data_IF_783167255641
#
_entry.id   IF_783167255641
#
_cell.length_a   1.000
_cell.length_b   1.000
_cell.length_c   1.000
_cell.angle_alpha   90.00
_cell.angle_beta   90.00
_cell.angle_gamma   90.00
#
_symmetry.space_group_name_H-M   'P 1'
#
loop_
_entity.id
_entity.type
_entity.pdbx_description
1 polymer ?
#
# COMPACT_ATOMS: atom_id res chain seq x y z
N UNK A 1 -33.46 16.31 48.80
CA UNK A 1 -32.54 17.00 47.85
C UNK A 1 -31.21 16.15 47.88
N UNK A 2 -30.65 15.65 49.17
CA UNK A 2 -29.48 14.56 49.26
C UNK A 2 -30.03 13.36 48.84
N UNK A 3 -30.63 12.52 48.85
CA UNK A 3 -31.09 11.26 48.85
C UNK A 3 -31.15 11.12 46.87
N UNK A 4 -31.55 12.21 46.33
CA UNK A 4 -31.32 12.17 45.08
C UNK A 4 -30.39 12.29 44.33
N UNK A 5 -29.63 12.95 45.06
CA UNK A 5 -28.09 12.81 44.07
C UNK A 5 -27.36 11.83 44.39
N UNK A 6 -27.55 10.80 45.86
CA UNK A 6 -27.46 9.55 45.96
C UNK A 6 -27.66 8.79 45.13
N UNK A 7 -28.56 8.52 44.26
CA UNK A 7 -28.96 7.78 43.43
C UNK A 7 -28.76 7.93 42.34
N UNK A 8 -28.01 9.45 42.25
CA UNK A 8 -27.82 9.42 40.85
C UNK A 8 -26.05 9.29 40.38
N UNK A 9 -25.60 9.84 41.30
CA UNK A 9 -23.91 8.89 41.77
C UNK A 9 -24.10 7.96 41.27
N UNK A 10 -24.76 6.95 42.32
CA UNK A 10 -24.94 5.69 42.33
C UNK A 10 -24.66 5.05 40.67
N UNK A 11 -25.90 5.31 39.92
CA UNK A 11 -26.05 4.95 38.52
C UNK A 11 -24.96 5.90 37.73
N UNK A 12 -24.10 6.41 38.28
CA UNK A 12 -22.93 6.71 37.36
C UNK A 12 -21.73 5.90 37.64
N UNK A 13 -22.12 5.75 38.96
CA UNK A 13 -20.73 4.23 38.98
C UNK A 13 -21.14 3.10 38.35
N UNK A 14 -21.99 2.44 38.30
CA UNK A 14 -22.23 1.41 37.89
C UNK A 14 -21.86 1.36 36.11
N UNK A 15 -22.39 2.73 35.67
CA UNK A 15 -22.07 3.22 33.99
C UNK A 15 -20.78 2.87 33.99
N UNK A 16 -20.22 3.58 34.50
CA UNK A 16 -18.07 3.63 34.57
C UNK A 16 -17.67 2.39 34.71
N UNK A 17 -18.35 1.66 35.66
CA UNK A 17 -18.25 0.07 36.01
C UNK A 17 -18.27 -0.59 35.01
N UNK A 18 -19.52 -0.73 34.47
CA UNK A 18 -19.76 -1.66 33.28
C UNK A 18 -18.71 -1.30 31.44
N UNK A 19 -18.24 0.65 31.38
CA UNK A 19 -17.72 1.20 30.65
C UNK A 19 -15.91 0.50 30.77
N UNK A 20 -15.62 0.26 31.78
CA UNK A 20 -14.37 -0.02 32.24
C UNK A 20 -13.93 -1.31 32.02
N UNK A 21 -15.20 -2.37 32.48
CA UNK A 21 -14.85 -3.61 31.68
C UNK A 21 -14.77 -4.02 30.35
N UNK A 22 -16.15 -3.22 29.97
CA UNK A 22 -15.84 -3.32 28.49
C UNK A 22 -14.58 -2.66 27.77
N UNK A 23 -13.99 -1.48 28.29
CA UNK A 23 -12.50 -1.33 27.40
C UNK A 23 -11.62 -2.72 27.89
N UNK A 24 -11.42 -2.88 29.11
CA UNK A 24 -10.64 -4.06 29.39
C UNK A 24 -10.91 -5.43 28.15
N UNK A 25 -11.79 -5.60 28.29
CA UNK A 25 -12.12 -6.18 27.10
C UNK A 25 -11.32 -5.95 25.60
N UNK A 26 -11.98 -4.64 25.58
CA UNK A 26 -11.23 -4.43 24.11
C UNK A 26 -9.47 -4.44 24.38
N UNK A 27 -9.14 -4.00 25.14
CA UNK A 27 -7.83 -3.68 25.23
C UNK A 27 -6.89 -5.11 25.33
N UNK A 28 -7.56 -5.92 26.22
CA UNK A 28 -6.87 -7.68 25.84
C UNK A 28 -7.40 -7.86 24.30
N UNK A 29 -8.53 -7.83 23.49
CA UNK A 29 -8.47 -8.03 22.11
C UNK A 29 -7.34 -7.49 21.24
N UNK A 30 -6.67 -5.90 21.73
CA UNK A 30 -5.59 -5.59 20.86
C UNK A 30 -4.46 -5.78 21.36
N UNK A 31 -3.87 -6.38 22.24
CA UNK A 31 -2.92 -6.94 22.98
C UNK A 31 -2.61 -8.02 22.20
N UNK A 32 -4.12 -9.25 21.87
CA UNK A 32 -3.57 -10.53 21.47
C UNK A 32 -3.55 -10.49 19.54
N UNK A 33 -4.18 -8.81 19.28
CA UNK A 33 -3.74 -8.58 18.03
C UNK A 33 -2.13 -8.15 17.72
N UNK A 34 -1.74 -7.30 18.33
CA UNK A 34 -0.37 -6.98 18.53
C UNK A 34 0.53 -7.96 18.74
N UNK A 35 0.57 -8.92 19.50
CA UNK A 35 1.38 -10.04 19.51
C UNK A 35 0.95 -10.77 17.94
N UNK A 36 0.17 -11.13 17.48
CA UNK A 36 -0.14 -11.90 16.48
C UNK A 36 0.27 -11.35 15.11
N UNK A 37 0.51 -9.67 15.23
CA UNK A 37 1.14 -8.82 14.24
C UNK A 37 3.09 -9.32 14.59
N UNK A 38 3.41 -9.23 16.03
CA UNK A 38 4.33 -9.20 15.88
C UNK A 38 5.24 -10.11 15.47
N UNK A 39 4.30 -11.68 15.88
CA UNK A 39 5.08 -13.38 14.87
C UNK A 39 5.19 -12.74 13.86
N UNK A 40 3.76 -12.33 12.74
CA UNK A 40 4.02 -12.23 11.37
C UNK A 40 5.32 -11.57 11.06
N UNK A 41 5.28 -10.63 11.64
CA UNK A 41 6.80 -9.60 11.27
C UNK A 41 7.45 -10.45 11.33
N UNK A 42 8.08 -10.86 12.44
CA UNK A 42 9.38 -12.03 12.29
C UNK A 42 9.19 -12.89 11.84
N UNK A 43 7.95 -13.57 11.39
CA UNK A 43 8.17 -14.99 10.06
C UNK A 43 8.52 -14.42 9.00
N UNK A 44 8.34 -13.05 8.58
CA UNK A 44 8.84 -12.46 7.72
C UNK A 44 9.85 -12.09 7.00
N UNK A 45 10.74 -11.44 8.39
CA UNK A 45 12.01 -11.55 7.99
C UNK A 45 12.78 -12.61 8.75
N UNK A 46 12.97 -13.84 8.89
CA UNK A 46 13.03 -15.16 8.52
C UNK A 46 13.17 -15.86 7.69
N UNK A 47 12.19 -15.07 6.90
CA UNK A 47 12.06 -16.33 5.92
C UNK A 47 13.09 -15.41 4.72
N UNK A 48 13.23 -14.06 4.48
CA UNK A 48 14.69 -13.29 4.04
C UNK A 48 15.89 -13.98 4.15
N UNK A 49 16.56 -15.28 4.88
CA UNK A 49 17.38 -15.71 4.78
C UNK A 49 17.52 -17.41 4.46
N UNK A 50 16.50 -17.82 3.52
CA UNK A 50 16.44 -19.18 2.87
C UNK A 50 15.88 -18.76 1.76
N UNK A 51 16.43 -17.50 0.81
CA UNK A 51 15.47 -17.33 -0.46
C UNK A 51 16.22 -18.86 -1.53
N UNK A 52 15.58 -19.69 -1.66
CA UNK A 52 15.05 -20.98 -2.83
C UNK A 52 13.60 -20.94 -2.82
N UNK A 53 13.10 -20.13 -3.56
CA UNK A 53 11.60 -20.12 -3.18
C UNK A 53 11.11 -21.29 -4.61
N UNK A 54 11.38 -22.32 -4.60
CA UNK A 54 10.82 -23.10 -5.62
C UNK A 54 9.62 -23.79 -5.27
N UNK A 55 8.55 -23.15 -4.11
CA UNK A 55 7.13 -23.57 -4.11
C UNK A 55 6.75 -22.14 -3.61
N UNK A 56 6.15 -22.01 -5.00
CA UNK A 56 4.68 -20.84 -4.84
C UNK A 56 3.57 -21.90 -4.84
N UNK A 57 3.02 -22.05 -4.13
CA UNK A 57 1.42 -22.67 -4.13
C UNK A 57 0.80 -22.53 -2.71
N UNK A 58 -0.35 -22.44 -2.83
CA UNK A 58 -1.27 -22.07 -1.57
C UNK A 58 -1.26 -20.78 -0.93
N UNK A 59 -1.83 -19.15 -1.73
CA UNK A 59 -2.50 -17.96 -0.70
C UNK A 59 -2.79 -17.58 -1.95
N UNK A 60 -2.43 -17.29 -3.37
CA UNK A 60 -3.44 -16.53 -3.60
C UNK A 60 -4.71 -16.89 -4.14
N UNK A 61 -6.00 -17.31 -2.92
CA UNK A 61 -7.03 -17.40 -3.27
C UNK A 61 -8.20 -15.81 -3.27
N UNK A 62 -7.94 -15.31 -4.62
CA UNK A 62 -9.22 -14.53 -4.95
C UNK A 62 -9.80 -15.05 -5.94
N UNK A 63 -11.06 -15.61 -5.52
CA UNK A 63 -11.92 -16.26 -6.67
C UNK A 63 -12.60 -15.32 -7.37
N UNK A 64 -12.06 -15.41 -8.56
CA UNK A 64 -12.73 -14.53 -9.69
C UNK A 64 -12.17 -15.35 -11.13
N UNK A 65 -13.06 -15.93 -12.13
CA UNK A 65 -13.10 -16.90 -12.95
C UNK A 65 -11.84 -15.92 -14.39
N UNK A 66 -10.89 -16.29 -13.75
CA UNK A 66 -9.96 -15.37 -15.13
C UNK A 66 -8.44 -15.83 -14.75
N UNK A 67 -8.20 -17.33 -14.30
CA UNK A 67 -6.80 -17.87 -14.04
C UNK A 67 -5.74 -18.09 -15.32
N UNK A 68 -5.91 -17.34 -16.70
CA UNK A 68 -4.81 -17.69 -17.81
C UNK A 68 -3.68 -16.25 -18.03
N UNK A 69 -4.40 -15.35 -17.01
CA UNK A 69 -3.88 -14.15 -17.98
C UNK A 69 -2.26 -13.48 -16.77
N UNK A 70 -3.25 -13.98 -15.74
CA UNK A 70 -2.57 -13.06 -14.42
C UNK A 70 -0.75 -13.74 -13.86
N UNK A 71 -1.03 -15.17 -14.37
CA UNK A 71 0.33 -16.11 -14.14
C UNK A 71 0.84 -15.78 -15.20
N UNK A 72 0.67 -15.58 -16.36
CA UNK A 72 1.50 -15.29 -17.59
C UNK A 72 2.32 -13.86 -17.61
N UNK A 73 1.45 -12.82 -17.09
CA UNK A 73 1.63 -11.72 -17.28
C UNK A 73 3.03 -11.64 -16.03
N UNK A 74 3.05 -11.81 -14.99
CA UNK A 74 3.97 -12.21 -13.72
C UNK A 74 5.18 -13.10 -14.54
N UNK A 75 4.57 -13.91 -14.79
CA UNK A 75 6.03 -15.25 -15.82
C UNK A 75 6.64 -14.20 -16.61
N UNK A 76 6.15 -13.61 -17.52
CA UNK A 76 6.79 -12.21 -18.51
C UNK A 76 7.30 -11.48 -18.56
N UNK A 77 6.63 -10.90 -16.95
CA UNK A 77 7.58 -9.65 -16.74
C UNK A 77 8.85 -10.29 -16.11
N UNK A 78 9.02 -11.53 -15.51
CA UNK A 78 10.01 -12.23 -14.96
C UNK A 78 11.33 -12.96 -15.99
N UNK A 79 10.96 -13.31 -17.47
CA UNK A 79 11.66 -13.21 -18.21
C UNK A 79 11.95 -12.06 -19.30
N UNK A 80 11.50 -10.91 -19.00
CA UNK A 80 11.96 -9.14 -19.50
C UNK A 80 13.15 -9.40 -19.01
N UNK A 81 13.99 -8.63 -19.85
CA UNK A 81 15.13 -8.23 -19.80
C UNK A 81 15.20 -7.28 -19.02
N UNK A 82 14.43 -5.88 -19.32
CA UNK A 82 13.83 -4.96 -18.92
C UNK A 82 12.60 -4.81 -18.36
N UNK A 83 11.86 -5.12 -17.19
CA UNK A 83 10.43 -5.41 -16.75
C UNK A 83 10.01 -3.85 -16.55
N UNK A 84 11.02 -2.96 -15.95
CA UNK A 84 10.94 -1.76 -15.13
C UNK A 84 10.33 -1.04 -16.82
N UNK A 85 11.15 -0.86 -17.37
CA UNK A 85 11.06 -0.50 -19.03
C UNK A 85 9.76 -0.85 -19.61
N UNK A 86 9.55 -2.25 -19.98
CA UNK A 86 8.37 -2.88 -20.32
C UNK A 86 7.03 -2.15 -19.74
N UNK A 87 6.86 -2.58 -18.63
CA UNK A 87 5.73 -1.75 -17.69
C UNK A 87 5.18 -0.37 -17.99
N UNK A 88 6.14 0.25 -17.39
CA UNK A 88 6.51 1.67 -18.67
C UNK A 88 5.96 2.00 -19.56
N UNK A 89 6.61 1.37 -20.34
CA UNK A 89 5.65 1.20 -22.35
C UNK A 89 4.51 1.35 -22.09
N UNK A 90 3.81 -0.07 -21.58
CA UNK A 90 2.34 -0.30 -21.52
C UNK A 90 1.42 1.02 -21.40
N UNK A 91 2.11 1.70 -19.92
CA UNK A 91 1.28 2.67 -18.92
C UNK A 91 1.68 3.72 -20.20
N UNK A 92 2.55 4.05 -20.64
CA UNK A 92 2.91 5.29 -21.56
C UNK A 92 2.22 4.85 -22.77
N UNK A 93 2.00 3.99 -23.19
CA UNK A 93 1.22 3.37 -24.82
C UNK A 93 0.51 2.30 -24.95
N UNK A 94 -0.68 2.73 -24.18
CA UNK A 94 -1.72 1.49 -24.15
C UNK A 94 -1.98 1.02 -25.34
N UNK A 95 -2.06 -0.49 -25.85
CA UNK A 95 -2.45 -1.03 -26.97
C UNK A 95 -4.14 -0.83 -26.78
N UNK A 96 -4.66 -0.52 -26.18
CA UNK A 96 -6.36 0.05 -26.09
C UNK A 96 -6.02 1.35 -25.70
N UNK A 97 -6.75 2.26 -26.43
CA UNK A 97 -6.94 3.69 -25.87
C UNK A 97 -7.58 3.88 -24.67
N UNK A 98 -6.81 3.81 -23.61
CA UNK A 98 -8.27 4.29 -22.19
C UNK A 98 -8.86 5.35 -22.62
N UNK A 99 -10.09 5.50 -21.98
CA UNK A 99 -11.15 6.34 -22.01
C UNK A 99 -10.89 7.49 -21.63
N UNK A 100 -10.27 8.54 -22.79
CA UNK A 100 -9.71 10.02 -21.96
C UNK A 100 -10.97 10.42 -21.28
N UNK A 101 -10.84 10.92 -19.57
CA UNK A 101 -11.77 11.38 -19.02
C UNK A 101 -11.63 13.10 -19.09
N UNK A 102 -11.97 13.90 -19.43
CA UNK A 102 -11.51 15.72 -19.71
C UNK A 102 -10.47 15.56 -20.53
N UNK A 103 -9.60 16.83 -19.61
CA UNK A 103 -8.59 17.27 -20.12
C UNK A 103 -7.02 16.21 -19.27
N UNK A 104 -7.45 15.07 -18.66
CA UNK A 104 -6.66 14.48 -17.99
C UNK A 104 -5.81 13.21 -19.31
N UNK A 105 -4.60 13.47 -19.15
CA UNK A 105 -3.45 12.90 -19.65
C UNK A 105 -3.44 11.15 -20.09
N UNK A 106 -3.41 11.21 -18.52
CA UNK A 106 -3.25 10.00 -18.25
C UNK A 106 -4.35 9.59 -17.41
N UNK A 107 -4.52 8.10 -17.19
CA UNK A 107 -5.85 7.94 -16.50
C UNK A 107 -4.90 6.05 -15.83
N UNK A 108 -5.19 6.59 -14.48
CA UNK A 108 -4.75 5.26 -13.65
C UNK A 108 -5.76 4.33 -13.52
N UNK A 109 -5.68 2.94 -14.05
CA UNK A 109 -6.65 1.88 -13.97
C UNK A 109 -6.35 0.84 -13.30
N UNK A 110 -7.55 -0.23 -12.62
CA UNK A 110 -6.93 -1.40 -12.46
C UNK A 110 -6.23 -1.77 -12.48
N UNK A 111 -5.90 -2.31 -13.79
CA UNK A 111 -5.00 -3.24 -14.37
C UNK A 111 -3.69 -2.55 -14.53
N UNK A 112 -3.67 -1.19 -14.82
CA UNK A 112 -2.37 -0.49 -14.22
C UNK A 112 -1.53 -0.65 -13.16
N UNK A 113 -2.61 -0.91 -12.19
CA UNK A 113 -2.17 -0.42 -10.14
C UNK A 113 -1.34 -2.04 -10.51
N UNK A 114 -2.09 -3.04 -10.79
CA UNK A 114 -1.81 -4.50 -10.94
C UNK A 114 -0.38 -4.84 -11.14
N UNK A 115 0.03 -4.56 -12.75
CA UNK A 115 1.22 -4.38 -13.16
C UNK A 115 1.93 -3.60 -12.07
N UNK A 116 2.04 -2.44 -11.80
CA UNK A 116 2.74 -1.91 -10.88
C UNK A 116 3.26 -2.68 -9.65
N UNK A 117 2.22 -3.07 -8.73
CA UNK A 117 2.64 -4.27 -7.90
C UNK A 117 3.11 -5.67 -8.05
N UNK A 118 2.92 -5.86 -9.27
CA UNK A 118 3.83 -7.15 -9.65
C UNK A 118 5.03 -6.91 -9.81
N UNK A 119 5.63 -5.44 -10.97
CA UNK A 119 6.91 -5.56 -10.76
C UNK A 119 7.71 -4.86 -9.80
N UNK A 120 6.86 -4.36 -8.83
CA UNK A 120 6.79 -4.33 -7.26
C UNK A 120 7.35 -5.51 -6.73
N UNK A 121 6.49 -6.29 -6.42
CA UNK A 121 6.89 -7.78 -6.13
C UNK A 121 8.12 -8.32 -6.85
N UNK A 122 8.08 -8.43 -8.15
CA UNK A 122 9.80 -8.83 -8.80
C UNK A 122 10.77 -8.03 -8.12
N UNK A 123 10.74 -6.38 -7.98
CA UNK A 123 11.68 -5.68 -7.02
C UNK A 123 12.91 -5.86 -8.32
N UNK A 124 12.86 -5.45 -9.58
CA UNK A 124 13.88 -5.36 -10.33
C UNK A 124 15.47 -4.72 -9.72
N UNK A 125 16.36 -5.34 -10.07
CA UNK A 125 17.51 -4.91 -9.46
C UNK A 125 18.19 -4.06 -9.66
N UNK A 126 17.89 -3.18 -11.15
CA UNK A 126 18.85 -2.40 -11.87
C UNK A 126 17.85 -1.31 -12.44
N UNK A 127 16.71 0.26 -12.25
CA UNK A 127 16.08 0.29 -13.21
C UNK A 127 17.55 1.51 -14.04
N UNK A 128 17.71 1.41 -15.30
CA UNK A 128 18.12 2.52 -15.89
C UNK A 128 17.55 3.68 -16.37
N UNK A 129 18.57 4.68 -16.19
CA UNK A 129 18.50 6.08 -15.96
C UNK A 129 17.58 6.49 -16.91
N UNK A 130 17.58 6.29 -18.01
CA UNK A 130 17.11 6.92 -18.78
C UNK A 130 15.12 6.17 -18.82
N UNK A 131 15.19 5.09 -18.00
CA UNK A 131 13.78 4.83 -17.70
C UNK A 131 13.32 5.43 -16.58
N UNK A 132 13.67 5.92 -15.53
CA UNK A 132 13.59 6.52 -14.77
C UNK A 132 13.45 7.98 -14.35
N UNK A 133 14.07 9.09 -16.11
CA UNK A 133 13.56 9.90 -16.10
C UNK A 133 12.08 9.71 -16.57
N UNK A 134 11.99 9.09 -17.71
CA UNK A 134 10.55 9.01 -18.05
C UNK A 134 9.37 8.35 -17.20
N UNK A 135 9.78 8.05 -16.07
CA UNK A 135 8.99 7.89 -14.56
C UNK A 135 8.60 8.73 -13.74
N UNK A 136 9.81 9.66 -13.98
CA UNK A 136 9.72 10.52 -13.41
C UNK A 136 8.86 11.89 -13.78
N UNK A 137 8.38 11.88 -15.14
CA UNK A 137 7.72 12.59 -15.81
C UNK A 137 6.13 11.98 -15.22
N UNK A 138 5.96 10.93 -15.70
CA UNK A 138 4.81 10.73 -15.27
C UNK A 138 4.48 10.44 -14.17
N UNK A 139 5.54 10.31 -13.04
CA UNK A 139 4.97 10.74 -11.52
C UNK A 139 4.49 12.22 -11.07
N UNK A 140 5.94 13.33 -11.68
CA UNK A 140 4.99 14.86 -12.17
C UNK A 140 3.49 14.77 -12.33
N UNK A 141 3.11 13.99 -13.77
CA UNK A 141 1.79 14.32 -14.46
C UNK A 141 0.53 13.59 -13.50
N UNK A 142 1.25 12.34 -12.93
CA UNK A 142 -0.10 11.86 -11.32
C UNK A 142 -0.05 12.98 -10.78
N UNK A 143 1.02 13.53 -10.33
CA UNK A 143 0.86 14.63 -9.13
C UNK A 143 0.53 15.86 -9.29
N UNK A 144 0.17 15.90 -10.35
CA UNK A 144 -0.33 17.23 -10.98
C UNK A 144 -1.76 17.03 -11.07
N UNK A 145 -2.52 15.52 -11.25
CA UNK A 145 -3.77 15.29 -11.83
C UNK A 145 -4.15 14.94 -10.46
N UNK A 146 -3.59 14.54 -8.98
CA UNK A 146 -4.13 14.62 -7.70
C UNK A 146 -4.72 16.23 -7.76
N UNK A 147 -5.46 16.45 -7.44
CA UNK A 147 -6.41 17.63 -6.44
C UNK A 147 -6.07 17.47 -5.09
N UNK A 148 -5.84 18.68 -4.33
CA UNK A 148 -5.46 18.77 -3.16
C UNK A 148 -6.26 18.13 -2.03
N UNK A 149 -7.30 17.65 -3.05
CA UNK A 149 -8.78 16.77 -2.02
C UNK A 149 -9.14 15.63 -2.63
N UNK A 150 -8.74 15.38 -3.60
CA UNK A 150 -9.09 13.84 -4.57
C UNK A 150 -8.73 12.69 -3.93
N UNK A 151 -10.11 12.13 -2.96
CA UNK A 151 -10.56 10.45 -2.87
C UNK A 151 -9.82 9.30 -3.58
N UNK A 152 -9.37 9.89 -4.92
CA UNK A 152 -8.67 9.20 -5.98
C UNK A 152 -7.61 7.92 -5.32
N UNK A 153 -7.89 7.08 -4.48
CA UNK A 153 -7.11 6.08 -4.64
C UNK A 153 -5.95 5.46 -4.99
N UNK A 154 -6.68 5.05 -6.56
CA UNK A 154 -5.58 4.74 -7.23
C UNK A 154 -4.89 5.44 -8.05
N UNK A 155 -4.92 6.60 -8.21
CA UNK A 155 -3.94 8.22 -8.12
C UNK A 155 -2.93 7.96 -7.63
N UNK A 156 -2.96 8.12 -6.18
CA UNK A 156 -2.01 8.01 -5.46
C UNK A 156 -1.25 6.54 -5.15
N UNK A 157 -2.20 5.37 -5.08
CA UNK A 157 -1.66 4.31 -5.36
C UNK A 157 -0.39 4.25 -6.14
N UNK A 158 -0.68 4.66 -7.68
CA UNK A 158 0.08 4.40 -8.85
C UNK A 158 1.23 5.04 -8.44
N UNK A 159 1.37 6.46 -7.83
CA UNK A 159 2.68 7.48 -7.79
C UNK A 159 3.08 6.85 -7.25
N UNK A 160 2.69 6.26 -5.54
CA UNK A 160 3.65 5.77 -4.99
C UNK A 160 3.94 4.40 -5.13
N UNK A 161 3.73 3.52 -5.99
CA UNK A 161 4.03 2.43 -6.58
C UNK A 161 5.15 2.91 -7.75
N UNK A 162 5.05 3.90 -8.41
CA UNK A 162 6.16 4.64 -9.44
C UNK A 162 7.49 4.81 -8.40
N UNK A 163 7.13 5.90 -7.15
CA UNK A 163 8.16 6.42 -6.53
C UNK A 163 8.73 5.48 -6.14
N UNK A 164 8.51 4.23 -5.51
CA UNK A 164 8.68 2.94 -4.95
C UNK A 164 9.82 2.21 -5.71
N UNK A 165 9.57 1.51 -6.98
CA UNK A 165 10.04 0.96 -8.24
C UNK A 165 11.03 1.72 -8.63
N UNK A 166 10.86 2.99 -8.89
CA UNK A 166 11.87 4.15 -9.99
C UNK A 166 13.05 4.52 -9.21
N UNK A 167 12.62 4.57 -7.51
CA UNK A 167 13.85 5.37 -6.71
C UNK A 167 13.62 6.79 -6.74
N UNK A 168 12.23 7.56 -6.56
CA UNK A 168 12.01 9.06 -7.08
C UNK A 168 11.35 9.72 -5.81
N UNK A 169 11.78 9.06 -4.62
CA UNK A 169 11.32 9.79 -3.30
C UNK A 169 11.86 10.56 -3.27
N UNK A 170 13.17 11.30 -3.42
CA UNK A 170 13.73 12.39 -3.48
C UNK A 170 14.00 13.37 -4.35
N UNK A 171 12.95 13.34 -5.47
CA UNK A 171 12.44 14.24 -6.26
C UNK A 171 10.91 14.91 -5.24
N UNK A 172 10.31 15.10 -4.92
CA UNK A 172 9.16 15.55 -4.00
C UNK A 172 9.38 15.55 -2.84
N UNK A 173 8.22 16.19 -1.99
CA UNK A 173 8.50 16.64 -0.72
C UNK A 173 7.82 15.67 0.09
N UNK A 174 9.06 15.27 1.03
CA UNK A 174 8.64 14.01 1.87
C UNK A 174 7.62 13.87 2.96
N UNK A 175 7.18 14.76 2.99
CA UNK A 175 6.18 15.19 4.19
C UNK A 175 4.61 15.15 3.40
N UNK A 176 4.65 15.33 2.27
CA UNK A 176 3.88 15.58 1.13
C UNK A 176 3.56 13.80 0.63
N UNK A 177 4.72 13.35 0.34
CA UNK A 177 4.45 12.52 0.07
C UNK A 177 3.87 10.90 1.18
N UNK A 178 4.54 11.18 1.78
CA UNK A 178 4.61 10.71 3.44
C UNK A 178 2.44 10.83 4.00
N UNK A 179 2.00 11.90 3.62
CA UNK A 179 0.49 12.20 3.93
C UNK A 179 0.19 11.34 3.26
N UNK A 180 0.28 11.51 1.53
CA UNK A 180 -0.29 9.98 0.59
C UNK A 180 -0.28 8.95 1.20
N UNK A 181 1.01 8.67 1.28
CA UNK A 181 0.80 6.96 1.88
C UNK A 181 0.59 6.79 3.14
N UNK A 182 0.30 7.52 3.67
CA UNK A 182 -0.91 7.37 5.13
C UNK A 182 -2.10 6.95 4.77
N UNK A 183 -3.01 7.53 3.56
CA UNK A 183 -3.75 7.19 3.09
C UNK A 183 -4.02 6.34 2.48
N UNK A 184 -3.03 6.05 1.65
CA UNK A 184 -3.06 4.99 0.77
C UNK A 184 -3.16 3.34 2.03
N UNK A 185 -2.01 3.56 2.46
CA UNK A 185 -1.79 2.66 3.56
C UNK A 185 -3.20 2.30 4.28
N UNK A 186 -3.98 2.97 4.45
CA UNK A 186 -5.60 2.66 5.14
C UNK A 186 -6.69 2.33 4.50
N UNK A 187 -5.81 2.52 3.09
CA UNK A 187 -6.82 1.44 2.16
C UNK A 187 -6.00 0.28 1.61
N UNK A 188 -5.20 0.30 1.59
CA UNK A 188 -3.98 -0.83 0.60
C UNK A 188 -4.12 -2.38 1.29
N UNK A 189 -3.94 -3.01 0.83
CA UNK A 189 -3.54 -4.69 1.32
C UNK A 189 -2.29 -4.08 1.91
N UNK A 190 -2.20 -5.17 2.97
CA UNK A 190 -0.96 -4.83 4.01
C UNK A 190 0.37 -5.35 3.54
N UNK A 191 0.57 -6.06 2.30
CA UNK A 191 1.67 -6.45 1.95
C UNK A 191 2.31 -5.61 0.51
N UNK A 192 1.18 -4.90 0.22
CA UNK A 192 1.79 -3.49 -0.53
C UNK A 192 1.97 -2.45 0.48
N UNK A 193 1.33 -2.34 1.72
CA UNK A 193 1.62 -1.12 2.36
C UNK A 193 3.29 -1.36 3.19
N UNK A 194 3.37 -2.44 3.26
CA UNK A 194 4.77 -2.89 4.10
C UNK A 194 5.74 -2.20 3.36
N UNK A 195 5.47 -2.99 1.74
CA UNK A 195 6.59 -2.69 0.93
C UNK A 195 6.76 -1.26 0.43
N UNK A 196 5.89 -0.38 0.46
CA UNK A 196 5.83 0.82 -0.22
C UNK A 196 6.45 1.56 1.48
N UNK A 197 5.88 1.14 2.65
CA UNK A 197 6.79 2.15 3.36
C UNK A 197 8.39 1.91 3.57
N UNK A 198 8.73 0.61 3.22
CA UNK A 198 10.32 0.00 3.09
C UNK A 198 10.97 0.60 2.33
N UNK A 199 10.38 0.66 0.96
CA UNK A 199 11.02 1.47 -0.12
C UNK A 199 11.36 3.05 -0.10
N UNK A 200 9.89 3.31 0.30
CA UNK A 200 9.81 4.77 0.71
C UNK A 200 10.96 5.58 1.52
N UNK A 201 11.26 4.81 2.61
CA UNK A 201 12.24 4.97 3.70
C UNK A 201 11.39 5.47 4.56
N UNK A 202 10.12 5.28 5.20
CA UNK A 202 8.99 5.67 6.05
C UNK A 202 8.89 4.64 7.26
N UNK A 203 10.02 3.60 7.14
CA UNK A 203 9.19 2.83 8.33
C UNK A 203 10.19 3.84 9.83
N UNK A 204 10.86 4.55 9.89
CA UNK A 204 11.04 5.76 11.28
C UNK A 204 9.87 6.08 11.59
N UNK A 205 9.39 6.98 10.27
CA UNK A 205 7.65 7.84 10.66
C UNK A 205 6.62 6.90 10.75
N UNK A 206 6.48 5.70 10.44
CA UNK A 206 5.29 5.45 11.15
C UNK A 206 5.70 4.59 12.45
N UNK A 207 6.96 4.34 13.21
CA UNK A 207 6.87 3.92 14.13
C UNK A 207 6.77 4.58 15.49
N UNK A 208 7.13 5.99 14.54
CA UNK A 208 6.83 7.45 15.89
C UNK A 208 5.60 7.67 15.93
N UNK A 209 4.52 7.26 14.99
CA UNK A 209 2.90 7.32 15.07
C UNK A 209 2.20 6.66 16.13
N UNK A 210 3.04 5.30 16.25
CA UNK A 210 2.60 4.24 17.00
C UNK A 210 2.73 3.57 18.45
N UNK A 211 3.40 5.14 19.05
CA UNK A 211 3.68 5.82 20.66
C UNK A 211 2.62 6.20 21.09
#
# INVERSE_FOLDING_TARGET
MFETKVEEFEGKMQQIENQTEDNLKSVKALELKENQIEVQIKDLFDEEKEFDISNMDDQFSITIDGTSEEIGILDNLRESSDPAKLVLDIILNPTIPLPKKGDKAVIIDEGWIYLLEQLMIISPNIIKSCVRDEALKLACELKANMKENTENSLEALGFLLILSIYGLVNYFDEDEVFKIFAYVASAAEYKIAVKLCRTLGFANKVSGMLI
#
